data_IF_824977706251
#
_entry.id   IF_824977706251
#
_cell.length_a   1.000
_cell.length_b   1.000
_cell.length_c   1.000
_cell.angle_alpha   90.00
_cell.angle_beta   90.00
_cell.angle_gamma   90.00
#
_symmetry.space_group_name_H-M   'P 1'
#
loop_
_entity.id
_entity.type
_entity.pdbx_description
1 polymer ?
#
# COMPACT_ATOMS: atom_id res chain seq x y z
N UNK A 1 3.76 -9.85 6.03
CA UNK A 1 3.90 -8.68 5.43
C UNK A 1 3.12 -7.55 5.42
N UNK A 2 3.08 -6.25 5.69
CA UNK A 2 2.21 -5.56 5.35
C UNK A 2 2.14 -4.09 4.33
N UNK A 3 0.99 -3.78 3.89
CA UNK A 3 1.16 -3.20 2.85
C UNK A 3 -0.49 -2.46 2.49
N UNK A 4 -0.82 -1.62 3.39
CA UNK A 4 -2.02 -1.34 3.77
C UNK A 4 -2.84 -0.46 2.88
N UNK A 5 -2.47 0.36 1.53
CA UNK A 5 -2.92 0.52 0.31
C UNK A 5 -3.36 -0.32 -0.70
N UNK A 6 -1.79 -1.06 -0.80
CA UNK A 6 -1.53 -1.75 -2.32
C UNK A 6 -1.76 -3.44 -1.71
N UNK A 7 -3.06 -3.67 -1.98
CA UNK A 7 -3.27 -4.98 -1.85
C UNK A 7 -2.92 -6.03 -3.06
N UNK A 8 -2.38 -7.28 -2.73
CA UNK A 8 -1.70 -8.04 -3.26
C UNK A 8 -2.71 -8.92 -4.04
N UNK A 9 -4.24 -8.47 -3.94
CA UNK A 9 -5.61 -8.80 -4.50
C UNK A 9 -5.73 -8.24 -5.84
N UNK A 10 -5.37 -7.05 -5.86
CA UNK A 10 -6.07 -5.84 -7.42
C UNK A 10 -5.39 -6.14 -8.14
N UNK A 11 -6.07 -5.88 -9.01
CA UNK A 11 -6.14 -6.36 -10.35
C UNK A 11 -5.43 -5.64 -11.28
N UNK A 12 -4.82 -6.12 -12.25
CA UNK A 12 -4.09 -4.69 -12.62
C UNK A 12 -4.99 -3.76 -13.44
N UNK A 13 -4.73 -1.75 -13.47
CA UNK A 13 -6.12 -1.40 -13.50
C UNK A 13 -6.53 -0.39 -12.64
N UNK A 14 -6.60 -1.50 -11.61
CA UNK A 14 -7.48 -0.56 -9.92
C UNK A 14 -6.83 0.44 -9.85
N UNK A 15 -7.70 1.27 -9.01
CA UNK A 15 -7.09 2.85 -8.04
C UNK A 15 -6.03 1.90 -7.60
N UNK A 16 -5.34 2.96 -7.50
CA UNK A 16 -3.98 2.45 -6.56
C UNK A 16 -2.89 1.20 -6.86
N UNK A 17 -3.65 0.62 -7.95
CA UNK A 17 -2.22 -0.60 -8.57
C UNK A 17 -0.95 0.01 -9.34
N UNK A 18 0.08 -0.52 -8.96
CA UNK A 18 1.03 -0.12 -8.94
C UNK A 18 2.51 -0.82 -8.70
N UNK A 19 3.34 -0.53 -8.99
CA UNK A 19 4.51 -1.92 -8.91
C UNK A 19 4.72 -2.05 -7.62
N UNK A 20 4.18 -1.65 -6.17
CA UNK A 20 4.19 -2.05 -5.38
C UNK A 20 3.18 -3.25 -5.09
N UNK A 21 1.56 -3.26 -5.37
CA UNK A 21 1.23 -4.44 -5.26
C UNK A 21 1.81 -5.78 -5.88
N UNK A 22 2.13 -5.89 -7.19
CA UNK A 22 2.66 -6.46 -8.05
C UNK A 22 4.01 -6.92 -6.69
N UNK A 23 5.09 -6.36 -6.72
CA UNK A 23 6.22 -6.42 -5.70
C UNK A 23 5.78 -7.43 -4.62
N UNK A 24 4.62 -7.09 -3.49
CA UNK A 24 4.24 -7.61 -2.81
C UNK A 24 3.48 -9.22 -2.85
N UNK A 25 2.74 -9.26 -4.08
CA UNK A 25 2.42 -10.63 -4.21
C UNK A 25 3.40 -11.49 -4.81
N UNK A 26 4.13 -10.19 -5.94
CA UNK A 26 5.03 -11.82 -6.20
C UNK A 26 6.02 -12.32 -5.14
N UNK A 27 6.24 -11.40 -4.38
CA UNK A 27 7.59 -11.68 -3.32
C UNK A 27 6.56 -12.69 -2.38
N UNK A 28 5.41 -12.59 -1.48
CA UNK A 28 4.84 -13.42 -0.84
C UNK A 28 4.24 -14.91 -1.87
N UNK A 29 3.72 -14.95 -3.06
CA UNK A 29 4.24 -16.29 -3.68
C UNK A 29 5.16 -16.56 -3.55
N UNK A 30 6.23 -16.15 -3.64
CA UNK A 30 7.97 -16.43 -3.73
C UNK A 30 7.96 -17.14 -2.65
N UNK A 31 7.67 -16.52 -1.48
CA UNK A 31 8.16 -17.20 -0.26
C UNK A 31 6.97 -18.67 0.11
N UNK A 32 5.70 -18.14 -0.40
CA UNK A 32 5.33 -19.28 0.04
C UNK A 32 5.40 -20.22 -0.76
N UNK A 33 6.09 -20.90 -2.03
CA UNK A 33 5.82 -21.31 -2.69
C UNK A 33 7.47 -22.29 -1.75
N UNK A 34 8.26 -21.34 -1.40
CA UNK A 34 9.35 -21.96 -0.59
C UNK A 34 9.08 -22.81 0.77
N UNK A 35 7.44 -22.81 1.12
CA UNK A 35 7.23 -23.18 2.71
C UNK A 35 6.95 -22.67 3.41
N UNK A 36 7.09 -21.15 3.24
CA UNK A 36 6.91 -20.13 4.39
C UNK A 36 5.64 -19.64 4.36
N UNK A 37 4.86 -19.51 5.48
CA UNK A 37 3.66 -18.97 5.93
C UNK A 37 3.73 -17.72 5.72
N UNK A 38 2.65 -17.08 4.90
CA UNK A 38 3.14 -15.75 4.83
C UNK A 38 1.61 -15.03 4.79
N UNK A 39 1.35 -13.87 5.75
CA UNK A 39 0.31 -12.67 5.83
C UNK A 39 0.72 -11.77 5.30
N UNK A 40 -0.25 -11.67 4.43
CA UNK A 40 -0.31 -9.99 3.80
C UNK A 40 -1.65 -9.09 4.68
N UNK A 41 -1.22 -7.91 5.41
CA UNK A 41 -1.88 -7.17 6.02
C UNK A 41 -2.57 -6.47 5.25
N UNK A 42 -3.60 -5.62 4.78
CA UNK A 42 -3.89 -4.93 3.69
C UNK A 42 -5.47 -3.90 3.83
N UNK A 43 -5.70 -2.95 4.24
CA UNK A 43 -6.99 -2.29 4.65
C UNK A 43 -8.26 -2.60 3.97
N UNK A 44 -9.01 -3.05 4.63
CA UNK A 44 -10.32 -3.51 3.95
C UNK A 44 -11.11 -2.35 3.27
N UNK A 45 -10.78 -1.84 1.97
CA UNK A 45 -11.58 -1.18 1.27
C UNK A 45 -12.96 -1.17 0.65
N UNK A 46 -13.50 -2.19 1.55
CA UNK A 46 -14.95 -2.68 0.76
C UNK A 46 -15.88 -3.36 1.87
N UNK A 47 -16.86 -3.20 2.15
CA UNK A 47 -17.75 -3.57 3.16
C UNK A 47 -17.63 -4.89 3.42
N UNK A 48 -17.62 -5.97 2.13
CA UNK A 48 -18.37 -7.36 2.13
C UNK A 48 -17.21 -8.36 2.21
N UNK A 49 -15.64 -7.42 2.41
CA UNK A 49 -14.14 -8.11 1.97
C UNK A 49 -14.64 -9.07 3.77
N UNK A 50 -13.96 -10.74 3.31
CA UNK A 50 -13.83 -11.59 4.27
C UNK A 50 -12.45 -11.04 4.97
N UNK A 51 -12.32 -11.18 6.39
CA UNK A 51 -11.37 -11.03 7.24
C UNK A 51 -9.84 -11.74 6.52
N UNK A 52 -10.28 -13.33 6.44
CA UNK A 52 -9.14 -13.68 5.85
C UNK A 52 -9.49 -14.17 4.40
N UNK A 53 -8.55 -14.23 3.14
CA UNK A 53 -8.27 -14.52 1.90
C UNK A 53 -6.97 -15.69 2.05
N UNK A 54 -7.34 -16.82 1.50
CA UNK A 54 -6.24 -17.72 0.90
C UNK A 54 -6.03 -17.19 -0.18
N UNK A 55 -4.70 -16.91 -0.75
CA UNK A 55 -4.22 -15.79 -2.01
C UNK A 55 -3.67 -16.73 -2.86
N UNK A 56 -2.62 -18.04 -2.07
CA UNK A 56 -1.99 -18.62 -2.72
C UNK A 56 -1.28 -19.59 -1.71
N UNK A 57 -0.46 -20.84 -2.00
CA UNK A 57 -0.07 -21.90 -1.39
C UNK A 57 0.86 -21.32 0.10
N UNK A 58 0.40 -21.26 1.22
CA UNK A 58 0.93 -20.77 2.32
C UNK A 58 0.70 -19.33 2.12
N UNK A 59 0.10 -18.47 2.04
CA UNK A 59 -0.22 -17.48 1.71
C UNK A 59 -1.85 -17.10 2.05
N UNK A 60 -1.71 -16.10 2.80
CA UNK A 60 -3.28 -15.58 3.50
C UNK A 60 -3.21 -13.84 3.02
N UNK A 61 -4.45 -13.38 3.04
CA UNK A 61 -4.44 -11.99 2.90
C UNK A 61 -5.44 -11.37 4.04
N UNK A 62 -4.90 -10.49 4.95
CA UNK A 62 -5.61 -10.68 5.97
C UNK A 62 -6.39 -8.89 5.68
N UNK A 63 -7.60 -8.84 5.71
CA UNK A 63 -8.39 -7.34 5.29
C UNK A 63 -8.44 -6.90 6.91
N UNK A 64 -7.48 -5.78 6.62
CA UNK A 64 -8.05 -4.96 8.37
C UNK A 64 -8.92 -3.74 8.36
N UNK A 65 -9.44 -3.79 9.11
CA UNK A 65 -10.55 -2.86 9.57
C UNK A 65 -10.44 -1.62 9.79
N UNK A 66 -9.39 -0.99 9.12
CA UNK A 66 -8.91 0.33 9.82
C UNK A 66 -9.60 1.87 8.86
N UNK A 67 -10.76 2.62 9.80
CA UNK A 67 -11.07 3.62 9.17
C UNK A 67 -12.52 2.68 8.08
N UNK A 68 -12.87 4.15 7.13
CA UNK A 68 -14.52 3.38 6.78
C UNK A 68 -13.97 2.00 5.48
N UNK A 69 -14.89 1.30 5.59
CA UNK A 69 -14.50 0.41 4.59
C UNK A 69 -15.33 0.97 3.54
N UNK A 70 -14.36 1.28 2.78
CA UNK A 70 -14.28 2.29 0.74
C UNK A 70 -13.29 2.59 0.62
N UNK A 71 -13.66 2.81 -0.59
CA UNK A 71 -11.77 3.51 -1.07
C UNK A 71 -11.25 4.59 -0.38
N UNK A 72 -10.24 4.87 0.68
CA UNK A 72 -9.60 6.06 0.80
C UNK A 72 -7.92 6.48 0.06
N UNK A 73 -8.11 7.16 -0.60
CA UNK A 73 -6.81 8.05 -1.17
C UNK A 73 -5.44 7.44 -0.27
N UNK A 74 -4.74 7.15 -0.82
CA UNK A 74 -3.39 6.87 0.21
C UNK A 74 -3.21 8.40 0.45
N UNK A 75 -2.93 9.09 0.30
CA UNK A 75 -2.57 10.21 0.83
C UNK A 75 -3.39 11.02 2.23
N UNK A 76 -4.56 10.16 2.46
CA UNK A 76 -5.61 10.29 3.58
C UNK A 76 -5.73 8.92 4.68
N UNK A 77 -4.49 8.00 4.37
CA UNK A 77 -4.75 7.18 5.77
C UNK A 77 -3.93 7.10 6.49
N UNK A 78 -3.10 8.42 6.58
CA UNK A 78 -2.19 8.09 7.78
C UNK A 78 -3.00 8.11 9.03
N UNK A 79 -3.84 9.27 9.19
CA UNK A 79 -5.07 8.78 10.99
C UNK A 79 -5.71 7.32 10.85
N UNK A 80 -5.34 6.57 10.12
CA UNK A 80 -5.75 5.24 10.42
C UNK A 80 -5.23 4.14 10.48
N UNK A 81 -3.57 4.66 10.83
CA UNK A 81 -2.44 3.52 11.07
C UNK A 81 -2.30 3.13 11.93
N UNK A 82 -2.52 3.84 13.05
CA UNK A 82 -2.79 3.32 14.64
C UNK A 82 -3.46 2.50 15.08
N UNK A 83 -5.14 2.30 14.28
CA UNK A 83 -5.96 1.16 14.16
C UNK A 83 -5.69 -0.09 13.37
N UNK A 84 -4.99 0.27 12.17
CA UNK A 84 -4.53 -0.69 11.74
C UNK A 84 -3.17 -1.65 12.87
N UNK A 85 -2.56 -0.66 13.15
CA UNK A 85 -1.28 -1.68 13.85
C UNK A 85 -2.10 -1.98 15.41
N UNK A 86 -2.99 -1.57 15.35
CA UNK A 86 -3.56 -2.23 17.05
C UNK A 86 -4.27 -3.55 16.14
N UNK A 87 -5.36 -3.05 15.41
CA UNK A 87 -6.29 -4.68 14.96
C UNK A 87 -5.11 -5.81 14.57
N UNK A 88 -3.40 -5.36 14.17
CA UNK A 88 -2.40 -6.12 13.56
C UNK A 88 -2.24 -7.16 14.77
N UNK A 89 -1.83 -5.94 15.91
CA UNK A 89 -1.50 -7.01 17.40
C UNK A 89 -1.78 -7.91 17.78
N UNK A 90 -3.62 -7.55 17.63
CA UNK A 90 -4.66 -8.37 18.46
C UNK A 90 -4.59 -9.82 17.27
N UNK A 91 -4.59 -9.39 16.41
CA UNK A 91 -4.99 -10.69 15.10
C UNK A 91 -3.70 -11.56 14.91
N UNK A 92 -2.72 -10.94 15.21
CA UNK A 92 -1.04 -12.08 15.57
C UNK A 92 -1.14 -12.68 17.07
N UNK A 93 -1.33 -12.26 17.83
CA UNK A 93 -1.82 -12.43 19.19
C UNK A 93 -3.03 -13.42 19.32
N UNK A 94 -4.29 -13.56 18.47
CA UNK A 94 -5.04 -14.30 18.20
C UNK A 94 -4.79 -16.05 17.35
N UNK A 95 -4.15 -15.54 16.64
CA UNK A 95 -3.83 -16.48 15.43
C UNK A 95 -2.77 -17.74 15.88
N UNK A 96 -1.95 -16.86 16.65
CA UNK A 96 -1.14 -17.99 17.78
C UNK A 96 0.24 -18.46 16.60
N UNK A 97 0.05 -17.60 15.33
CA UNK A 97 1.09 -18.22 14.50
C UNK A 97 2.52 -17.18 15.09
N UNK A 98 3.68 -18.09 15.23
CA UNK A 98 5.07 -17.21 15.64
C UNK A 98 5.21 -16.46 14.47
N UNK A 99 5.11 -15.18 14.35
CA UNK A 99 5.53 -14.38 13.21
C UNK A 99 7.13 -14.14 13.48
N UNK A 100 8.15 -14.77 12.99
CA UNK A 100 9.55 -14.19 13.08
C UNK A 100 10.09 -13.06 12.56
N UNK A 101 9.45 -12.27 11.59
CA UNK A 101 9.99 -10.76 10.69
C UNK A 101 8.25 -10.07 10.51
N UNK A 102 8.53 -8.94 10.53
CA UNK A 102 7.45 -8.32 9.81
C UNK A 102 8.48 -7.44 8.73
N UNK A 103 7.76 -7.55 7.38
CA UNK A 103 7.82 -6.63 6.26
C UNK A 103 7.18 -5.86 5.76
N UNK A 104 7.19 -4.12 6.08
CA UNK A 104 6.65 -3.06 5.89
C UNK A 104 6.62 -2.56 4.55
N UNK A 105 5.86 -2.15 3.83
CA UNK A 105 6.12 -2.15 2.57
C UNK A 105 5.32 -0.69 2.25
N UNK A 106 6.14 0.57 2.21
CA UNK A 106 5.90 1.86 1.88
C UNK A 106 6.15 2.64 3.55
N UNK A 107 6.11 3.85 3.46
CA UNK A 107 6.03 4.14 5.36
C UNK A 107 5.01 3.52 6.08
N UNK A 108 4.19 4.17 5.85
CA UNK A 108 2.77 4.19 7.05
C UNK A 108 2.74 2.73 6.85
N UNK A 109 3.27 1.64 6.27
CA UNK A 109 3.32 0.21 6.85
C UNK A 109 4.21 -0.09 7.33
N UNK A 110 5.46 0.70 7.74
CA UNK A 110 6.16 0.86 8.61
C UNK A 110 5.69 1.44 9.94
N UNK A 111 4.86 2.66 9.98
CA UNK A 111 4.18 2.93 11.13
C UNK A 111 3.33 2.20 11.71
N UNK A 112 2.78 1.69 11.32
CA UNK A 112 1.79 0.63 11.42
C UNK A 112 2.10 -0.59 12.55
N UNK A 113 3.46 -1.20 11.45
CA UNK A 113 4.45 -2.28 12.26
C UNK A 113 5.53 -1.43 13.92
N UNK A 114 5.38 -0.40 13.72
CA UNK A 114 6.13 0.21 14.55
C UNK A 114 5.08 -0.43 16.18
N UNK A 115 3.88 -0.23 15.86
CA UNK A 115 2.59 -0.24 16.98
C UNK A 115 2.51 -1.74 17.49
N UNK A 116 2.82 -2.46 16.35
CA UNK A 116 2.97 -4.11 16.43
C UNK A 116 4.31 -4.41 17.67
N UNK A 117 5.54 -3.51 17.00
CA UNK A 117 7.01 -4.06 17.59
C UNK A 117 7.09 -3.59 18.99
N UNK A 118 5.91 -2.57 19.35
CA UNK A 118 5.88 -1.93 20.57
C UNK A 118 5.29 -3.24 21.69
N UNK A 119 4.98 -3.71 20.66
CA UNK A 119 3.46 -4.77 21.97
C UNK A 119 4.24 -6.43 21.16
N UNK A 120 4.87 -6.79 20.90
CA UNK A 120 5.53 -7.90 20.22
C UNK A 120 6.64 -7.44 19.98
N UNK A 121 7.57 -8.44 20.19
CA UNK A 121 9.42 -8.39 19.62
C UNK A 121 9.95 -9.02 18.22
N UNK A 122 8.86 -8.68 17.66
CA UNK A 122 9.25 -8.69 16.50
C UNK A 122 10.04 -8.00 15.19
N UNK A 123 11.32 -8.77 15.16
CA UNK A 123 12.06 -7.86 14.18
C UNK A 123 11.49 -7.00 12.62
N UNK A 124 11.18 -6.05 11.93
CA UNK A 124 11.04 -5.23 11.03
C UNK A 124 11.93 -5.13 10.02
N UNK A 125 11.41 -5.05 9.02
CA UNK A 125 12.11 -4.83 7.91
C UNK A 125 10.85 -3.97 6.71
N UNK A 126 11.77 -2.98 6.39
CA UNK A 126 11.13 -1.84 5.61
C UNK A 126 11.84 -1.59 3.52
N UNK A 127 10.79 -1.69 2.92
CA UNK A 127 10.64 -1.47 1.80
C UNK A 127 10.39 0.20 1.51
N UNK A 128 10.85 0.73 0.93
CA UNK A 128 9.92 2.50 0.93
C UNK A 128 9.11 2.83 -0.51
N UNK A 129 9.24 1.74 -1.83
CA UNK A 129 9.29 1.71 -2.95
C UNK A 129 8.35 3.43 -3.23
N UNK A 130 8.85 4.19 -2.29
CA UNK A 130 9.25 6.13 -2.95
C UNK A 130 9.76 6.69 -1.40
N UNK A 131 10.38 7.36 -2.17
CA UNK A 131 11.13 8.27 -0.91
C UNK A 131 10.58 10.05 -1.21
N UNK A 132 9.67 10.31 0.03
CA UNK A 132 8.85 11.24 -0.63
C UNK A 132 9.62 12.58 -0.92
N UNK A 133 10.91 12.74 -0.43
CA UNK A 133 11.85 13.98 -0.37
C UNK A 133 12.55 13.90 -1.92
N UNK A 134 12.96 12.67 -2.59
CA UNK A 134 13.17 12.78 -4.04
C UNK A 134 11.82 13.07 -5.07
N UNK A 135 10.79 12.14 -4.44
CA UNK A 135 9.29 12.83 -5.53
C UNK A 135 8.93 14.11 -5.59
N UNK A 136 8.81 14.40 -4.25
CA UNK A 136 9.22 16.50 -4.38
C UNK A 136 9.76 17.08 -5.35
N UNK A 137 11.22 16.42 -4.73
CA UNK A 137 12.71 17.49 -5.58
C UNK A 137 12.00 17.42 -7.24
N UNK A 138 11.73 16.09 -7.87
CA UNK A 138 10.82 15.64 -9.23
C UNK A 138 9.89 16.49 -9.40
N UNK A 139 8.92 16.78 -8.95
CA UNK A 139 7.45 17.61 -8.61
C UNK A 139 7.61 18.59 -9.04
N UNK A 140 8.81 19.46 -8.12
CA UNK A 140 9.08 20.85 -8.12
C UNK A 140 9.91 21.24 -9.76
N UNK A 141 10.59 19.90 -10.09
CA UNK A 141 11.29 20.65 -11.51
C UNK A 141 10.54 20.01 -12.55
N UNK A 142 9.52 19.21 -12.75
CA UNK A 142 7.98 19.42 -13.69
C UNK A 142 7.45 20.54 -13.93
N UNK A 143 7.27 21.25 -12.51
CA UNK A 143 6.45 22.30 -12.29
C UNK A 143 7.25 23.57 -12.73
N UNK A 144 8.54 23.82 -12.64
CA UNK A 144 10.05 24.56 -13.15
C UNK A 144 9.85 24.42 -14.34
N UNK A 145 9.68 23.42 -15.63
CA UNK A 145 9.75 23.70 -16.98
C UNK A 145 9.06 24.20 -17.79
N UNK A 146 9.62 25.33 -18.49
CA UNK A 146 8.62 26.48 -19.25
C UNK A 146 7.82 25.82 -20.56
N UNK A 147 7.59 24.20 -20.93
CA UNK A 147 7.04 23.50 -22.01
C UNK A 147 5.42 23.52 -21.73
N UNK A 148 4.87 23.19 -20.45
CA UNK A 148 3.67 23.11 -20.74
C UNK A 148 2.96 24.28 -20.28
N UNK A 149 3.20 25.34 -20.59
CA UNK A 149 2.64 26.91 -20.67
C UNK A 149 2.74 27.24 -22.14
N UNK A 150 3.04 27.15 -23.79
CA UNK A 150 3.29 27.09 -24.51
C UNK A 150 2.20 26.35 -25.56
N UNK A 151 1.36 25.61 -25.16
CA UNK A 151 0.59 24.71 -26.01
C UNK A 151 -0.85 24.44 -26.00
N UNK A 152 -0.94 25.96 -25.45
CA UNK A 152 -2.93 26.28 -25.26
C UNK A 152 -3.14 27.40 -25.80
N UNK A 153 -2.31 28.58 -26.56
CA UNK A 153 -2.21 29.49 -27.26
C UNK A 153 -1.97 30.04 -28.42
N UNK A 154 -2.36 28.76 -29.22
CA UNK A 154 -2.25 28.59 -31.25
C UNK A 154 -3.03 27.49 -31.80
N UNK A 155 -4.41 28.20 -31.00
CA UNK A 155 -5.46 27.28 -31.89
C UNK A 155 -6.73 28.49 -31.70
N UNK A 156 -6.57 29.53 -31.59
CA UNK A 156 -7.67 30.42 -31.94
C UNK A 156 -7.59 32.04 -32.65
N UNK A 157 -6.60 31.87 -33.50
CA UNK A 157 -7.19 32.92 -34.79
C UNK A 157 -7.10 32.29 -36.00
N UNK A 158 -7.81 31.92 -36.86
CA UNK A 158 -8.34 31.67 -38.46
C UNK A 158 -9.13 31.18 -38.45
N UNK A 159 -10.51 31.90 -38.62
CA UNK A 159 -11.43 32.41 -39.27
C UNK A 159 -12.28 33.28 -39.12
N UNK A 160 -11.77 34.51 -39.69
CA UNK A 160 -13.09 35.72 -40.23
C UNK A 160 -12.49 36.32 -41.62
N UNK A 161 -12.52 35.99 -42.42
CA UNK A 161 -13.26 37.39 -43.64
C UNK A 161 -12.97 36.19 -44.77
N UNK A 162 -14.27 36.27 -45.45
CA UNK A 162 -14.52 36.95 -46.49
C UNK A 162 -16.04 35.71 -47.17
#
# INVERSE_FOLDING_TARGET
MISEHASPLAGPGSVDSGGQNIYVAQLARHLGKRGYPVDVFTRRDKGLLPEVVAFAPNVRVIHVPAGPAVHVPKEQLLPYMDEFGAYMAEFMARDRVGYMVMHANFFMSGLAALHVKQKLDIPLVMTFHALGKVRRQHQAARMASPTAASRSRSSWCANRTA
#
